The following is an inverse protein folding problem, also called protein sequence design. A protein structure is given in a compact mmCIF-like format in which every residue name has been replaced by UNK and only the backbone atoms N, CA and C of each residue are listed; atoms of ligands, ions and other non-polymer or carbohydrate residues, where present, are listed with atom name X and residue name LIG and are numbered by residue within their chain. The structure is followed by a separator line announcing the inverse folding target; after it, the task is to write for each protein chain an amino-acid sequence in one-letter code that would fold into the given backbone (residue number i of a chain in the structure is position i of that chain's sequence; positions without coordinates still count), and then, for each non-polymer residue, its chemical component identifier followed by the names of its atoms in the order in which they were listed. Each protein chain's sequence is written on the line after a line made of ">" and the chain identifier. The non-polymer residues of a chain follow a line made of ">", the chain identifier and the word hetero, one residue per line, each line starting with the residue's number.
data_IF_428240377453
#
_entry.id   IF_428240377453
#
_cell.length_a   1.000
_cell.length_b   1.000
_cell.length_c   1.000
_cell.angle_alpha   90.00
_cell.angle_beta   90.00
_cell.angle_gamma   90.00
#
_symmetry.space_group_name_H-M   'P 1'
#
loop_
_entity.id
_entity.type
_entity.pdbx_description
1 polymer ?
#
# COMPACT_ATOMS: atom_id res chain seq x y z
N UNK A 1 26.46 -20.66 -16.35
CA UNK A 1 26.05 -20.91 -14.97
C UNK A 1 24.89 -19.92 -14.65
N UNK A 2 24.08 -19.68 -15.39
CA UNK A 2 22.96 -19.17 -14.68
C UNK A 2 22.81 -19.20 -13.56
N UNK A 3 22.85 -17.89 -12.60
CA UNK A 3 22.85 -18.01 -11.47
C UNK A 3 21.18 -17.88 -10.75
N UNK A 4 20.74 -18.83 -10.06
CA UNK A 4 19.19 -18.96 -9.60
C UNK A 4 19.60 -18.53 -8.56
N UNK A 5 19.06 -16.96 -8.47
CA UNK A 5 18.59 -15.76 -7.47
C UNK A 5 16.92 -16.65 -7.03
N UNK A 6 16.65 -17.06 -6.24
CA UNK A 6 15.71 -17.65 -5.55
C UNK A 6 14.67 -16.05 -5.90
N UNK A 7 13.26 -16.03 -6.25
CA UNK A 7 12.44 -15.00 -6.50
C UNK A 7 12.31 -14.53 -5.22
N UNK A 8 12.20 -15.31 -3.60
CA UNK A 8 12.44 -14.84 -2.51
C UNK A 8 12.92 -13.98 -2.54
N UNK A 9 14.86 -13.78 -3.08
CA UNK A 9 15.80 -12.84 -2.70
C UNK A 9 15.48 -11.89 -2.98
N UNK A 10 14.83 -11.36 -4.05
CA UNK A 10 14.37 -10.40 -5.13
C UNK A 10 12.98 -9.64 -3.97
N UNK A 11 12.17 -10.41 -3.43
CA UNK A 11 11.27 -10.24 -2.57
C UNK A 11 11.91 -9.75 -1.70
N UNK A 12 12.61 -9.73 -0.77
CA UNK A 12 13.34 -9.73 0.61
C UNK A 12 14.17 -8.21 0.25
N UNK A 13 15.02 -8.37 -0.85
CA UNK A 13 15.70 -7.05 -1.18
C UNK A 13 14.79 -6.00 -1.41
N UNK A 14 14.05 -5.88 -2.06
CA UNK A 14 12.94 -4.99 -2.13
C UNK A 14 12.24 -4.51 -0.67
N UNK A 15 12.10 -5.19 0.22
CA UNK A 15 11.46 -5.13 1.78
C UNK A 15 12.52 -4.58 2.19
N UNK A 16 14.05 -4.79 2.44
CA UNK A 16 15.16 -4.01 2.87
C UNK A 16 15.30 -2.53 2.19
N UNK A 17 15.22 -2.55 1.21
CA UNK A 17 15.13 -1.24 0.33
C UNK A 17 13.61 -0.54 0.80
N UNK A 18 12.73 -1.02 0.75
CA UNK A 18 11.81 0.06 1.09
C UNK A 18 12.04 1.06 2.84
N UNK A 19 11.82 -0.53 3.65
CA UNK A 19 12.47 -0.52 5.24
C UNK A 19 13.82 0.50 5.45
N UNK A 20 14.62 0.32 4.79
CA UNK A 20 15.66 1.29 4.87
C UNK A 20 15.35 3.04 4.52
N UNK A 21 14.99 3.15 3.41
CA UNK A 21 14.50 4.38 3.11
C UNK A 21 13.58 4.60 3.74
N UNK A 22 12.54 4.08 4.05
CA UNK A 22 11.54 4.70 4.45
C UNK A 22 12.71 5.47 6.30
N UNK A 23 13.40 4.45 6.51
CA UNK A 23 14.03 4.80 8.32
C UNK A 23 15.03 5.89 7.80
N UNK A 24 15.54 6.07 7.04
CA UNK A 24 16.31 7.13 6.29
C UNK A 24 15.60 8.15 6.28
N UNK A 25 14.78 8.24 5.10
CA UNK A 25 13.94 9.51 5.21
C UNK A 25 12.90 9.81 6.68
N UNK A 26 12.63 9.05 7.48
CA UNK A 26 12.10 9.82 8.87
C UNK A 26 13.09 10.16 9.82
N UNK A 27 14.74 9.93 9.19
CA UNK A 27 15.67 10.35 10.54
C UNK A 27 15.74 11.74 9.96
N UNK A 28 15.81 11.68 8.36
CA UNK A 28 16.21 13.13 7.87
C UNK A 28 15.27 14.07 8.11
N UNK A 29 13.48 13.67 7.76
CA UNK A 29 12.52 14.69 8.16
C UNK A 29 13.42 15.38 9.81
N UNK A 30 13.53 14.00 11.06
CA UNK A 30 13.56 14.59 12.23
C UNK A 30 14.91 15.57 12.32
N UNK A 31 15.92 15.35 11.90
CA UNK A 31 16.66 16.29 12.07
C UNK A 31 16.57 17.96 10.74
N UNK A 32 15.30 17.93 10.20
CA UNK A 32 15.89 18.73 8.97
C UNK A 32 14.36 18.92 10.36
N UNK A 33 13.24 19.11 10.44
CA UNK A 33 12.34 20.07 11.22
C UNK A 33 12.79 20.70 12.60
N UNK A 34 13.76 19.61 13.61
CA UNK A 34 14.25 19.99 14.41
C UNK A 34 15.72 21.46 14.23
N UNK A 35 16.16 21.64 12.93
CA UNK A 35 17.20 22.53 12.25
C UNK A 35 16.04 23.76 12.30
N UNK A 36 14.69 23.39 11.70
CA UNK A 36 13.71 24.82 11.33
C UNK A 36 12.95 25.06 12.41
N UNK A 37 13.32 24.46 13.77
CA UNK A 37 12.57 24.61 15.29
C UNK A 37 10.96 23.75 14.63
N UNK A 38 10.72 23.47 14.35
CA UNK A 38 9.50 22.31 14.18
C UNK A 38 9.58 21.52 15.09
N UNK A 39 7.99 20.89 15.15
CA UNK A 39 8.07 19.64 15.59
C UNK A 39 8.39 18.62 15.03
N UNK A 40 9.46 17.60 14.85
CA UNK A 40 9.56 16.41 14.21
C UNK A 40 8.96 14.89 14.21
N UNK A 41 7.74 14.91 15.54
CA UNK A 41 7.27 13.93 15.59
C UNK A 41 5.46 14.37 14.42
N UNK A 42 5.19 15.80 14.75
CA UNK A 42 4.05 15.99 13.81
C UNK A 42 4.73 16.07 12.56
N UNK A 43 5.54 16.34 12.26
CA UNK A 43 5.76 16.18 10.84
C UNK A 43 5.91 14.72 10.35
N UNK A 44 6.69 13.98 11.41
CA UNK A 44 6.25 12.22 10.77
C UNK A 44 4.81 11.93 10.72
N UNK A 45 3.99 12.47 11.67
CA UNK A 45 2.42 12.06 11.49
C UNK A 45 1.92 12.48 10.17
N UNK A 46 2.26 13.42 9.96
CA UNK A 46 1.58 14.09 8.93
C UNK A 46 1.97 13.16 7.45
N UNK A 47 3.49 12.65 7.65
CA UNK A 47 3.67 12.46 6.23
C UNK A 47 2.98 10.96 6.21
N UNK A 48 2.78 10.30 7.51
CA UNK A 48 2.45 8.71 7.35
C UNK A 48 0.91 8.90 6.98
N UNK A 49 0.35 9.55 8.01
CA UNK A 49 -1.58 10.74 7.96
C UNK A 49 -1.68 10.37 6.29
N UNK A 50 -0.88 11.41 5.66
CA UNK A 50 -0.74 11.66 3.99
C UNK A 50 -0.88 10.11 2.99
N UNK A 51 0.12 9.75 3.20
CA UNK A 51 0.77 8.57 2.35
C UNK A 51 -0.49 7.53 2.76
N UNK A 52 -1.00 7.44 4.06
CA UNK A 52 -2.62 6.53 4.31
C UNK A 52 -3.79 6.59 4.01
N UNK A 53 -3.76 7.89 3.82
CA UNK A 53 -5.10 8.52 3.28
C UNK A 53 -5.28 8.42 1.64
N UNK A 54 -3.96 8.50 1.18
CA UNK A 54 -3.96 8.20 -0.28
C UNK A 54 -3.85 6.92 -0.68
N UNK A 55 -3.29 5.99 0.46
CA UNK A 55 -3.62 4.57 0.34
C UNK A 55 -4.97 3.83 0.23
N UNK A 56 -5.71 4.37 1.35
CA UNK A 56 -7.06 4.61 1.66
C UNK A 56 -7.68 4.68 0.37
N UNK A 57 -7.90 5.38 -0.38
CA UNK A 57 -8.18 6.12 -1.49
C UNK A 57 -8.72 5.26 -2.63
N UNK A 58 -7.04 5.19 -2.77
CA UNK A 58 -6.71 4.04 -4.11
C UNK A 58 -7.28 2.22 -3.69
N UNK A 59 -7.55 2.32 -2.66
CA UNK A 59 -7.76 0.90 -2.04
C UNK A 59 -9.45 0.97 -2.23
N UNK A 60 -10.37 1.91 -1.95
CA UNK A 60 -11.82 2.02 -2.56
C UNK A 60 -12.31 2.28 -3.94
N UNK A 61 -10.93 3.01 -4.44
CA UNK A 61 -11.61 3.37 -6.16
C UNK A 61 -11.21 2.33 -6.70
N UNK A 62 -10.32 1.03 -6.43
CA UNK A 62 -9.81 -0.27 -7.04
C UNK A 62 -11.14 -1.11 -6.68
N UNK A 63 -11.37 -1.03 -5.29
CA UNK A 63 -12.70 -1.96 -4.81
C UNK A 63 -13.93 -2.08 -5.77
N UNK A 64 -14.37 -0.61 -5.58
CA UNK A 64 -15.35 -0.18 -6.58
C UNK A 64 -15.50 -0.30 -7.76
N UNK A 65 -14.58 -0.13 -8.43
CA UNK A 65 -13.68 -0.68 -9.95
C UNK A 65 -14.38 -2.04 -9.92
N UNK A 66 -13.18 -2.98 -9.27
CA UNK A 66 -13.22 -4.53 -9.45
C UNK A 66 -14.72 -5.29 -9.34
N UNK A 67 -15.86 -4.54 -8.29
CA UNK A 67 -17.45 -4.79 -7.79
C UNK A 67 -17.94 -4.52 -9.65
N UNK A 68 -17.81 -3.37 -10.61
CA UNK A 68 -18.52 -2.93 -10.98
C UNK A 68 -17.83 -3.75 -12.06
N UNK A 69 -16.54 -3.99 -12.36
CA UNK A 69 -16.33 -5.02 -13.52
C UNK A 69 -16.84 -6.27 -13.35
N UNK A 70 -17.71 -6.91 -12.43
CA UNK A 70 -18.77 -7.89 -12.51
C UNK A 70 -20.02 -7.86 -12.41
N UNK A 71 -20.31 -6.25 -12.68
CA UNK A 71 -21.21 -6.05 -12.63
C UNK A 71 -22.76 -5.92 -11.36
N UNK A 72 -21.35 -5.57 -10.32
CA UNK A 72 -21.98 -5.77 -9.15
C UNK A 72 -21.93 -3.99 -8.53
N UNK A 73 -22.93 -3.67 -7.73
CA UNK A 73 -22.45 -2.41 -6.94
C UNK A 73 -21.56 -2.45 -5.56
N UNK A 74 -20.67 -1.56 -5.36
CA UNK A 74 -19.92 -1.63 -4.13
C UNK A 74 -20.81 -1.29 -2.95
N UNK A 75 -20.87 -2.14 -2.22
CA UNK A 75 -21.96 -1.84 -0.81
C UNK A 75 -20.92 -0.83 0.29
N UNK A 76 -21.71 -0.36 0.91
CA UNK A 76 -21.56 0.79 2.13
C UNK A 76 -20.69 -0.20 2.85
N UNK A 77 -20.83 -1.28 3.19
CA UNK A 77 -20.32 -2.07 4.31
C UNK A 77 -18.95 -2.61 3.82
N UNK A 78 -18.43 -2.60 2.46
CA UNK A 78 -16.67 -3.02 2.35
C UNK A 78 -16.33 -2.06 2.76
N UNK A 79 -16.47 -0.76 3.13
CA UNK A 79 -15.52 0.38 3.67
C UNK A 79 -14.68 -0.32 4.85
N UNK A 80 -15.80 -1.25 5.69
CA UNK A 80 -15.17 -1.40 7.01
C UNK A 80 -14.16 -2.85 6.47
N UNK A 81 -13.79 -3.41 5.49
CA UNK A 81 -13.24 -4.73 4.65
C UNK A 81 -12.17 -3.35 4.19
N UNK A 82 -11.64 -2.83 3.97
CA UNK A 82 -10.32 -1.78 4.22
C UNK A 82 -9.06 -2.52 3.83
N UNK A 83 -9.13 -2.67 5.27
CA UNK A 83 -7.40 -3.44 5.81
C UNK A 83 -7.57 -5.04 4.29
N UNK A 84 -8.55 -5.60 4.27
CA UNK A 84 -8.39 -6.60 3.57
C UNK A 84 -8.93 -6.50 1.99
N UNK A 85 -8.96 -5.04 1.51
CA UNK A 85 -8.82 -4.17 0.03
C UNK A 85 -8.07 -5.46 -0.84
N UNK A 86 -6.87 -5.84 -0.43
CA UNK A 86 -6.04 -6.38 -1.92
C UNK A 86 -6.13 -7.41 -2.24
N UNK A 87 -7.00 -8.56 -1.34
CA UNK A 87 -7.29 -9.81 -1.42
C UNK A 87 -8.73 -9.43 -2.36
N UNK A 88 -10.01 -9.01 -1.76
CA UNK A 88 -11.13 -8.55 -2.23
C UNK A 88 -10.85 -8.60 -4.01
N UNK A 89 -10.25 -7.28 -3.90
CA UNK A 89 -9.46 -6.92 -5.48
C UNK A 89 -9.49 -7.50 -6.29
N UNK A 90 -8.48 -8.90 -5.90
CA UNK A 90 -7.36 -9.83 -6.53
C UNK A 90 -8.47 -10.69 -7.06
N UNK A 91 -9.19 -11.43 -5.93
CA UNK A 91 -10.64 -12.46 -5.79
C UNK A 91 -11.27 -12.03 -7.20
N UNK A 92 -11.63 -10.68 -6.77
CA UNK A 92 -12.82 -10.23 -8.19
C UNK A 92 -12.18 -10.14 -9.80
N UNK A 93 -10.63 -9.83 -9.36
CA UNK A 93 -10.11 -9.92 -11.12
C UNK A 93 -10.01 -11.49 -11.06
N UNK A 94 -9.72 -12.21 -10.36
CA UNK A 94 -9.68 -13.55 -10.74
C UNK A 94 -11.10 -13.93 -11.32
N UNK A 95 -11.78 -13.98 -10.90
CA UNK A 95 -13.29 -14.22 -10.98
C UNK A 95 -13.73 -13.67 -12.41
N UNK A 96 -13.47 -12.81 -12.79
CA UNK A 96 -13.53 -12.00 -14.41
C UNK A 96 -12.62 -12.33 -15.15
N UNK A 97 -11.21 -12.67 -15.08
CA UNK A 97 -10.39 -13.22 -15.80
C UNK A 97 -9.85 -14.93 -16.05
N UNK A 98 -10.05 -15.82 -14.67
CA UNK A 98 -9.95 -16.82 -14.45
C UNK A 98 -11.11 -17.86 -13.72
N UNK A 99 -12.09 -17.41 -14.39
CA UNK A 99 -13.01 -18.29 -14.19
C UNK A 99 -13.09 -19.79 -14.27
N UNK A 100 -12.94 -20.53 -12.92
CA UNK A 100 -13.13 -21.93 -13.21
C UNK A 100 -11.44 -22.36 -12.54
N UNK A 101 -10.61 -22.01 -11.99
CA UNK A 101 -9.71 -22.47 -11.02
C UNK A 101 -9.52 -21.68 -9.71
#
# INVERSE_FOLDING_TARGET
>A
MEEYIPENNLVVLLLLFILSGTLYYFWWLARVSRTFGDDPVMNIILSVFTLGLWSIYICLKYMQKSEMMNGRDMKWYMVFFLPLSPIIIQHNLNEKYFPGR
#
